data_IF_302735181688
#
_entry.id   IF_302735181688
#
_cell.length_a   1.000
_cell.length_b   1.000
_cell.length_c   1.000
_cell.angle_alpha   90.00
_cell.angle_beta   90.00
_cell.angle_gamma   90.00
#
_symmetry.space_group_name_H-M   'P 1'
#
loop_
_entity.id
_entity.type
_entity.pdbx_description
1 polymer ?
#
# COMPACT_ATOMS: atom_id res chain seq x y z
N UNK A 1 20.47 -9.78 0.34
CA UNK A 1 19.29 -9.58 0.36
C UNK A 1 18.78 -8.46 -0.06
N UNK A 2 17.91 -8.65 -1.07
CA UNK A 2 17.58 -6.88 -1.59
C UNK A 2 16.39 -6.61 -0.46
N UNK A 3 16.16 -5.23 0.24
CA UNK A 3 15.34 -5.05 1.33
C UNK A 3 13.71 -4.83 0.36
N UNK A 4 12.76 -5.47 0.69
CA UNK A 4 11.82 -5.35 -0.33
C UNK A 4 11.20 -3.92 0.15
N UNK A 5 10.73 -2.77 -0.69
CA UNK A 5 10.36 -1.93 -0.61
C UNK A 5 8.79 -2.10 -0.38
N UNK A 6 8.37 -1.77 1.35
CA UNK A 6 6.94 -1.59 2.17
C UNK A 6 6.94 -0.68 2.81
N UNK A 7 5.59 -0.66 2.70
CA UNK A 7 4.90 0.87 3.64
C UNK A 7 4.25 -0.25 4.51
N UNK A 8 3.85 0.91 5.74
CA UNK A 8 2.91 0.78 6.80
C UNK A 8 1.76 1.57 6.01
N UNK A 9 0.52 0.78 6.14
CA UNK A 9 -0.68 1.49 5.17
C UNK A 9 -1.58 1.14 6.72
N UNK A 10 -2.30 2.48 6.88
CA UNK A 10 -3.18 2.40 8.38
C UNK A 10 -4.64 3.32 7.18
N UNK A 11 -5.63 1.47 7.65
CA UNK A 11 -6.72 1.64 6.35
C UNK A 11 -7.64 2.74 7.36
N UNK A 12 -7.87 2.93 8.61
CA UNK A 12 -8.24 3.76 9.88
C UNK A 12 -8.30 5.19 9.29
N UNK A 13 -7.66 5.33 8.91
CA UNK A 13 -7.47 7.18 8.57
C UNK A 13 -8.07 7.15 6.96
N UNK A 14 -8.87 6.32 6.20
CA UNK A 14 -9.39 6.74 4.87
C UNK A 14 -10.65 6.25 5.03
N UNK A 15 -11.28 6.67 3.90
CA UNK A 15 -12.61 5.83 3.75
C UNK A 15 -12.37 4.84 2.71
N UNK A 16 -13.38 3.63 3.17
CA UNK A 16 -12.73 2.26 2.44
C UNK A 16 -13.01 2.35 0.80
N UNK A 17 -14.18 3.13 0.42
CA UNK A 17 -13.69 3.25 -1.25
C UNK A 17 -12.05 3.75 -1.75
N UNK A 18 -11.53 4.25 -1.26
CA UNK A 18 -10.14 4.73 -1.30
C UNK A 18 -9.01 3.22 -1.24
N UNK A 19 -9.32 2.41 -0.26
CA UNK A 19 -8.48 1.15 0.25
C UNK A 19 -8.21 0.62 -1.40
N UNK A 20 -8.86 0.52 -2.17
CA UNK A 20 -8.67 -0.23 -3.64
C UNK A 20 -7.65 0.22 -4.23
N UNK A 21 -7.44 1.71 -4.55
CA UNK A 21 -7.44 2.81 -4.80
C UNK A 21 -5.95 2.59 -4.84
N UNK A 22 -5.95 2.83 -3.45
CA UNK A 22 -4.45 2.80 -2.47
C UNK A 22 -3.40 1.85 -3.10
N UNK A 23 -5.05 0.68 -2.46
CA UNK A 23 -3.60 -0.78 -2.89
C UNK A 23 -3.29 -0.44 -4.41
N UNK A 24 -3.69 -0.29 -5.66
CA UNK A 24 -3.76 -0.32 -6.42
C UNK A 24 -2.50 0.63 -6.97
N UNK A 25 -2.56 1.86 -6.97
CA UNK A 25 -1.75 2.66 -6.51
C UNK A 25 -0.26 2.10 -5.81
N UNK A 26 -0.19 1.39 -5.15
CA UNK A 26 0.68 1.16 -3.96
C UNK A 26 1.43 0.19 -4.93
N UNK A 27 0.50 -0.76 -5.26
CA UNK A 27 1.65 -2.02 -6.63
C UNK A 27 1.90 -1.24 -8.41
N UNK A 28 1.55 -0.41 -8.21
CA UNK A 28 2.20 0.38 -9.48
C UNK A 28 3.38 1.09 -9.29
N UNK A 29 3.67 2.03 -7.42
CA UNK A 29 4.70 2.37 -7.25
C UNK A 29 5.45 1.44 -7.18
N UNK A 30 5.48 0.20 -7.39
CA UNK A 30 6.10 -1.25 -6.82
C UNK A 30 6.45 -1.35 -5.62
N UNK A 31 5.90 -1.27 -4.70
CA UNK A 31 5.34 -1.23 -3.42
C UNK A 31 4.74 -2.84 -3.40
N UNK A 32 5.80 -4.02 -2.87
CA UNK A 32 5.45 -5.37 -2.90
C UNK A 32 4.71 -5.88 -1.39
N UNK A 33 4.61 -5.40 -0.43
CA UNK A 33 4.38 -5.27 0.74
C UNK A 33 3.76 -3.91 1.55
N UNK A 34 2.99 -4.56 1.94
CA UNK A 34 2.38 -3.47 3.27
C UNK A 34 1.78 -4.08 4.35
N UNK A 35 2.04 -3.26 5.52
CA UNK A 35 1.74 -3.62 6.61
C UNK A 35 0.56 -2.62 7.51
#
# INVERSE_FOLDING_TARGET
>A
MNPKLGSCYYPEHWPEEKWKKDAEDMVVSGLSWVR
#
